data_IF_416658997506
#
_entry.id   IF_416658997506
#
_cell.length_a   1.000
_cell.length_b   1.000
_cell.length_c   1.000
_cell.angle_alpha   90.00
_cell.angle_beta   90.00
_cell.angle_gamma   90.00
#
_symmetry.space_group_name_H-M   'P 1'
#
loop_
_entity.id
_entity.type
_entity.pdbx_description
1 polymer ?
#
# COMPACT_ATOMS: atom_id res chain seq x y z
N UNK A 1 -13.20 13.35 -5.16
CA UNK A 1 -13.69 12.91 -3.98
C UNK A 1 -13.52 13.81 -2.96
N UNK A 2 -14.70 13.80 -1.72
CA UNK A 2 -14.01 14.39 -0.76
C UNK A 2 -13.05 13.25 -0.04
N UNK A 3 -12.33 14.18 1.08
CA UNK A 3 -11.73 13.28 1.84
C UNK A 3 -11.76 12.69 2.56
N UNK A 4 -13.03 12.26 3.38
CA UNK A 4 -13.55 11.51 4.30
C UNK A 4 -14.21 10.45 3.03
N UNK A 5 -14.49 10.48 1.83
CA UNK A 5 -15.18 9.58 1.30
C UNK A 5 -14.42 8.62 0.49
N UNK A 6 -13.06 9.37 -0.06
CA UNK A 6 -11.63 8.97 -0.29
C UNK A 6 -11.13 7.98 0.53
N UNK A 7 -10.88 8.07 2.12
CA UNK A 7 -10.57 7.54 3.66
C UNK A 7 -11.79 6.07 3.77
N UNK A 8 -12.60 6.47 3.20
CA UNK A 8 -13.72 5.33 3.60
C UNK A 8 -14.03 4.37 2.68
N UNK A 9 -13.62 4.44 1.11
CA UNK A 9 -13.54 3.64 0.06
C UNK A 9 -11.95 3.00 0.20
N UNK A 10 -11.20 3.72 0.56
CA UNK A 10 -9.80 3.01 1.04
C UNK A 10 -9.68 2.20 2.17
N UNK A 11 -10.62 2.22 3.37
CA UNK A 11 -10.71 1.42 4.13
C UNK A 11 -11.40 0.22 3.57
N UNK A 12 -12.36 0.34 3.00
CA UNK A 12 -12.98 -0.88 2.43
C UNK A 12 -12.53 -1.64 1.33
N UNK A 13 -11.54 -1.17 0.62
CA UNK A 13 -10.35 -1.71 -0.35
C UNK A 13 -9.72 -2.38 0.99
N UNK A 14 -8.82 -2.43 2.39
CA UNK A 14 -7.93 -2.49 2.58
C UNK A 14 -8.67 -3.70 3.78
N UNK A 15 -9.61 -3.48 3.70
CA UNK A 15 -10.84 -4.55 4.61
C UNK A 15 -10.43 -5.75 3.47
N UNK A 16 -11.23 -5.51 2.78
CA UNK A 16 -10.93 -7.00 1.51
C UNK A 16 -9.96 -8.12 1.41
N UNK A 17 -8.61 -6.77 1.14
CA UNK A 17 -7.68 -7.21 0.84
C UNK A 17 -7.14 -8.13 2.24
N UNK A 18 -7.04 -7.61 3.38
CA UNK A 18 -7.12 -8.28 4.49
C UNK A 18 -7.95 -9.36 4.82
N UNK A 19 -9.22 -9.35 4.52
CA UNK A 19 -10.62 -10.83 4.32
C UNK A 19 -9.50 -11.49 3.16
N UNK A 20 -9.32 -11.36 2.34
CA UNK A 20 -8.85 -12.16 0.97
C UNK A 20 -7.25 -13.05 1.68
N UNK A 21 -6.29 -11.89 1.77
CA UNK A 21 -5.40 -12.50 2.94
C UNK A 21 -5.34 -13.43 3.91
N UNK A 22 -6.41 -13.46 4.59
CA UNK A 22 -6.79 -14.15 5.49
C UNK A 22 -7.54 -15.61 5.00
N UNK A 23 -8.23 -15.57 4.47
CA UNK A 23 -8.80 -16.51 3.61
C UNK A 23 -8.22 -17.57 2.81
N UNK A 24 -7.21 -16.74 2.19
CA UNK A 24 -6.35 -17.52 1.09
C UNK A 24 -4.95 -17.63 1.14
N UNK A 25 -4.18 -17.17 2.59
CA UNK A 25 -2.77 -17.03 2.52
C UNK A 25 -2.15 -16.06 1.44
N UNK A 26 -2.64 -15.51 0.45
CA UNK A 26 -2.29 -14.95 -0.42
C UNK A 26 -3.01 -13.48 -0.96
N UNK A 27 -1.95 -12.55 -1.09
CA UNK A 27 -2.64 -11.38 -1.31
C UNK A 27 -2.15 -11.90 -2.98
N UNK A 28 -3.68 -11.03 -3.77
CA UNK A 28 -3.95 -11.24 -5.09
C UNK A 28 -3.26 -10.20 -5.83
N UNK A 29 -2.41 -10.36 -7.15
CA UNK A 29 -1.94 -9.16 -7.43
C UNK A 29 -3.20 -8.22 -8.29
N UNK A 30 -4.21 -8.95 -8.77
CA UNK A 30 -5.42 -7.75 -9.04
C UNK A 30 -6.04 -7.18 -7.80
N UNK A 31 -6.02 -7.37 -6.74
CA UNK A 31 -6.67 -6.70 -5.52
C UNK A 31 -5.25 -5.57 -5.18
N UNK A 32 -4.22 -6.02 -5.70
CA UNK A 32 -3.20 -5.28 -5.51
C UNK A 32 -3.15 -3.74 -6.78
N UNK A 33 -3.75 -4.08 -7.63
CA UNK A 33 -3.66 -3.29 -9.11
C UNK A 33 -4.77 -2.20 -8.74
N UNK A 34 -5.73 -3.00 -8.29
CA UNK A 34 -7.56 -2.14 -7.76
C UNK A 34 -6.84 -0.93 -7.00
N UNK A 35 -6.01 -1.37 -5.71
CA UNK A 35 -5.69 -0.06 -5.13
C UNK A 35 -4.43 0.45 -5.58
N UNK A 36 -3.84 0.30 -6.37
CA UNK A 36 -2.75 0.99 -7.32
C UNK A 36 -3.56 2.40 -7.84
N UNK A 37 -4.57 1.54 -8.76
CA UNK A 37 -5.57 2.45 -9.57
C UNK A 37 -6.62 3.25 -8.46
N UNK A 38 -6.66 3.03 -7.77
CA UNK A 38 -7.32 3.93 -6.31
C UNK A 38 -6.79 5.44 -5.86
N UNK A 39 -5.38 4.94 -5.64
CA UNK A 39 -4.28 5.60 -5.00
C UNK A 39 -3.96 6.48 -6.11
N UNK A 40 -3.54 6.05 -7.65
CA UNK A 40 -3.06 7.35 -8.73
C UNK A 40 -4.20 8.17 -9.03
N UNK A 41 -5.59 7.50 -9.27
CA UNK A 41 -6.55 7.99 -9.89
C UNK A 41 -8.20 8.50 -9.21
N UNK A 42 -7.85 8.17 -8.23
CA UNK A 42 -9.15 8.74 -7.14
C UNK A 42 -8.99 9.39 -5.74
N UNK A 43 -7.23 9.25 -5.77
CA UNK A 43 -6.30 10.09 -4.21
C UNK A 43 -6.78 11.49 -4.53
N UNK A 44 -7.62 11.90 -3.72
CA UNK A 44 -7.23 13.77 -3.58
C UNK A 44 -5.60 14.30 -2.91
N UNK A 45 -5.01 13.21 -2.11
CA UNK A 45 -3.13 13.46 -1.74
C UNK A 45 -2.34 13.44 -3.09
N UNK A 46 -1.34 14.14 -2.92
CA UNK A 46 -0.26 14.42 -4.32
C UNK A 46 0.57 12.67 -3.86
N UNK A 47 0.40 12.40 -4.96
CA UNK A 47 1.22 11.19 -5.64
C UNK A 47 2.76 11.18 -5.27
N UNK A 48 3.39 10.12 -4.26
CA UNK A 48 4.45 10.29 -3.85
C UNK A 48 5.33 9.51 -4.34
N UNK A 49 5.73 9.37 -5.85
CA UNK A 49 6.35 8.29 -6.52
C UNK A 49 7.85 7.70 -5.93
N UNK A 50 8.78 8.99 -4.66
CA UNK A 50 9.75 8.94 -4.08
C UNK A 50 9.21 8.07 -3.49
N UNK A 51 8.34 7.64 -2.50
CA UNK A 51 7.84 6.71 -1.04
C UNK A 51 7.90 5.48 -1.36
N UNK A 52 7.23 5.67 -2.57
CA UNK A 52 6.67 4.13 -3.44
C UNK A 52 8.06 3.41 -3.74
N UNK A 53 9.10 4.37 -4.82
CA UNK A 53 10.46 3.77 -4.72
C UNK A 53 11.18 2.97 -3.79
N UNK A 54 11.66 4.15 -2.86
CA UNK A 54 12.17 3.90 -1.70
C UNK A 54 11.36 2.97 -0.59
N UNK A 55 10.09 2.48 -0.61
CA UNK A 55 9.40 1.20 -0.36
C UNK A 55 9.48 -0.26 -0.62
N UNK A 56 9.44 0.57 -1.38
CA UNK A 56 9.29 -1.13 -3.02
C UNK A 56 11.33 -1.27 -3.17
N UNK A 57 11.64 -0.63 -2.98
CA UNK A 57 13.69 -1.01 -2.90
C UNK A 57 13.79 -1.45 -1.51
N UNK A 58 13.47 -1.10 -0.76
CA UNK A 58 13.81 -1.31 0.86
C UNK A 58 12.93 -2.57 1.14
N UNK A 59 11.69 -2.93 0.91
CA UNK A 59 11.00 -4.42 0.59
C UNK A 59 11.87 -5.25 -0.14
N UNK A 60 12.20 -4.96 -1.37
CA UNK A 60 12.84 -6.09 -2.26
C UNK A 60 14.05 -6.72 -1.46
N UNK A 61 14.84 -5.52 -1.01
CA UNK A 61 16.12 -6.25 -0.19
C UNK A 61 15.48 -6.93 1.22
N UNK A 62 15.02 -6.35 1.31
CA UNK A 62 14.40 -7.41 3.05
C UNK A 62 13.70 -9.10 2.30
N UNK A 63 13.31 -8.81 0.85
CA UNK A 63 12.84 -9.83 0.61
C UNK A 63 13.84 -10.99 0.18
N UNK A 64 14.94 -10.40 -0.49
CA UNK A 64 16.47 -10.85 -0.72
C UNK A 64 16.90 -11.63 0.04
N UNK A 65 16.90 -11.12 1.60
CA UNK A 65 17.15 -11.79 2.85
C UNK A 65 16.37 -12.53 3.30
N UNK A 66 14.99 -12.97 2.43
CA UNK A 66 14.29 -13.71 3.10
C UNK A 66 13.31 -13.44 4.93
N UNK A 67 13.38 -12.09 4.91
CA UNK A 67 12.22 -11.65 6.29
C UNK A 67 11.30 -11.37 5.96
N UNK A 68 10.39 -11.18 4.49
CA UNK A 68 9.19 -10.62 4.54
C UNK A 68 8.34 -10.91 3.49
N UNK A 69 7.62 -11.72 3.05
CA UNK A 69 6.79 -11.92 1.85
C UNK A 69 6.26 -10.90 0.67
N UNK A 70 6.64 -11.52 -0.64
CA UNK A 70 6.96 -10.78 -1.52
C UNK A 70 5.26 -9.59 -1.22
N UNK A 71 4.39 -10.13 -1.07
CA UNK A 71 3.09 -10.08 -1.24
C UNK A 71 2.66 -8.70 -0.14
N UNK A 72 3.19 -8.59 1.16
CA UNK A 72 3.23 -8.01 2.09
C UNK A 72 4.32 -6.67 1.99
N UNK A 73 5.14 -6.90 1.15
CA UNK A 73 5.78 -5.13 0.40
C UNK A 73 5.06 -4.87 -0.85
N UNK A 74 4.42 -5.13 -1.48
CA UNK A 74 4.20 -4.85 -2.89
C UNK A 74 2.80 -4.25 -1.95
N UNK A 75 2.14 -4.50 -1.10
CA UNK A 75 1.11 -3.79 -0.15
C UNK A 75 1.20 -2.63 0.04
N UNK A 76 2.53 -2.53 0.94
CA UNK A 76 2.92 -1.60 2.05
C UNK A 76 3.49 -0.55 0.99
N UNK A 77 4.50 -0.93 -0.50
CA UNK A 77 4.65 -0.05 -1.74
C UNK A 77 3.04 0.71 -2.05
N UNK A 78 2.24 0.29 -2.38
CA UNK A 78 1.20 0.95 -3.14
C UNK A 78 0.24 2.09 -2.08
N UNK A 79 0.40 1.30 -0.78
CA UNK A 79 -0.23 2.45 0.07
C UNK A 79 0.98 3.69 0.29
N UNK A 80 1.95 3.40 0.18
CA UNK A 80 3.05 4.49 0.51
C UNK A 80 2.85 5.21 -0.39
N UNK A 81 2.12 4.88 -1.69
CA UNK A 81 2.36 6.44 -2.78
C UNK A 81 1.23 7.68 -2.43
N UNK A 82 0.63 7.63 -1.37
CA UNK A 82 -0.15 8.92 -1.08
C UNK A 82 0.58 9.25 0.72
N UNK A 83 1.71 8.52 0.75
CA UNK A 83 2.49 9.25 2.34
C UNK A 83 3.59 9.97 2.36
N UNK A 84 3.51 11.26 2.34
CA UNK A 84 4.62 12.00 2.79
C UNK A 84 5.67 11.86 2.89
N UNK A 85 7.20 12.08 2.53
CA UNK A 85 8.10 11.09 2.56
C UNK A 85 8.49 11.54 4.19
N UNK A 86 8.27 12.77 4.61
CA UNK A 86 8.52 13.18 6.23
C UNK A 86 7.72 12.50 7.34
N UNK A 87 6.48 11.73 7.04
CA UNK A 87 5.47 11.25 7.66
C UNK A 87 5.55 9.54 7.34
N UNK A 88 6.34 9.24 6.70
CA UNK A 88 6.81 7.87 6.24
C UNK A 88 7.70 6.98 7.62
N UNK A 89 8.28 7.81 8.69
CA UNK A 89 8.41 7.11 9.95
C UNK A 89 7.80 7.04 10.78
N UNK A 90 6.63 7.71 10.54
CA UNK A 90 5.65 7.73 11.50
C UNK A 90 4.77 6.48 11.42
N UNK A 91 4.30 6.10 9.83
CA UNK A 91 3.69 5.01 9.23
C UNK A 91 4.39 3.94 9.97
N UNK A 92 5.70 3.78 10.12
CA UNK A 92 6.03 2.14 10.48
C UNK A 92 6.29 2.53 12.43
N UNK A 93 5.99 3.47 12.97
CA UNK A 93 5.36 3.82 13.96
C UNK A 93 4.08 3.41 14.75
N UNK A 94 3.08 4.02 14.07
CA UNK A 94 1.38 4.04 14.26
C UNK A 94 0.69 2.76 13.71
#
# INVERSE_FOLDING_TARGET
MSHELYLLVLAIACLYVSITDFLHRKIQNNALLLLLLLQSFLSPLDLQITTFLLVLGIGLILYALIWIGAGDIKYAAVLSLTIPLNDLPWAYIM
#
